data_IF_279059499031
#
_entry.id   IF_279059499031
#
_cell.length_a   1.000
_cell.length_b   1.000
_cell.length_c   1.000
_cell.angle_alpha   90.00
_cell.angle_beta   90.00
_cell.angle_gamma   90.00
#
_symmetry.space_group_name_H-M   'P 1'
#
loop_
_entity.id
_entity.type
_entity.pdbx_description
1 polymer ?
#
# COMPACT_ATOMS: atom_id res chain seq x y z
N UNK A 1 7.56 5.49 -21.88
CA UNK A 1 6.08 5.86 -22.24
C UNK A 1 5.79 4.45 -22.08
N UNK A 2 6.38 2.94 -22.40
CA UNK A 2 5.49 1.62 -21.90
C UNK A 2 6.35 1.61 -20.57
N UNK A 3 6.84 2.37 -19.86
CA UNK A 3 7.21 1.84 -18.00
C UNK A 3 5.77 2.36 -17.37
N UNK A 4 5.29 3.87 -17.60
CA UNK A 4 4.46 4.67 -17.46
C UNK A 4 3.30 3.60 -17.15
N UNK A 5 2.98 3.12 -18.62
CA UNK A 5 1.71 1.85 -18.43
C UNK A 5 1.65 0.49 -17.19
N UNK A 6 3.13 0.42 -17.66
CA UNK A 6 3.33 -0.84 -16.49
C UNK A 6 2.81 -0.23 -14.80
N UNK A 7 3.49 0.53 -14.38
CA UNK A 7 3.29 1.38 -13.57
C UNK A 7 2.34 1.55 -12.87
N UNK A 8 1.02 2.07 -13.96
CA UNK A 8 -0.24 2.51 -13.66
C UNK A 8 -1.24 0.92 -13.85
N UNK A 9 -0.54 0.07 -14.42
CA UNK A 9 -1.92 -1.25 -14.00
C UNK A 9 -1.11 -1.76 -12.76
N UNK A 10 0.46 -1.08 -11.98
CA UNK A 10 0.71 -1.59 -10.86
C UNK A 10 -0.02 -1.55 -9.91
N UNK A 11 -0.19 0.26 -10.29
CA UNK A 11 -0.85 1.15 -9.08
C UNK A 11 -2.42 0.69 -8.56
N UNK A 12 -2.91 0.62 -9.38
CA UNK A 12 -4.53 0.46 -9.67
C UNK A 12 -4.68 -1.29 -9.64
N UNK A 13 -3.91 -1.74 -9.98
CA UNK A 13 -3.67 -3.04 -9.29
C UNK A 13 -3.67 -3.52 -7.89
N UNK A 14 -2.80 -2.60 -6.93
CA UNK A 14 -2.52 -2.93 -6.03
C UNK A 14 -3.61 -2.05 -4.82
N UNK A 15 -3.97 -0.96 -5.61
CA UNK A 15 -5.34 -0.38 -4.84
C UNK A 15 -6.13 -1.16 -4.47
N UNK A 16 -6.45 -2.08 -5.66
CA UNK A 16 -7.64 -3.07 -5.44
C UNK A 16 -7.14 -3.79 -4.88
N UNK A 17 -6.21 -3.98 -4.55
CA UNK A 17 -5.75 -5.69 -3.09
C UNK A 17 -5.59 -4.71 -2.10
N UNK A 18 -5.09 -3.72 -1.90
CA UNK A 18 -5.51 -3.20 -0.40
C UNK A 18 -7.32 -2.71 -0.26
N UNK A 19 -7.92 -2.52 -1.16
CA UNK A 19 -9.28 -2.81 -1.26
C UNK A 19 -10.20 -3.43 -0.32
N UNK A 20 -9.43 -4.65 -0.72
CA UNK A 20 -10.32 -6.48 -0.84
C UNK A 20 -9.43 -6.61 0.67
N UNK A 21 -8.49 -6.19 0.74
CA UNK A 21 -7.34 -7.02 2.16
C UNK A 21 -8.05 -6.18 2.96
N UNK A 22 -8.42 -4.91 3.30
CA UNK A 22 -9.13 -3.80 4.25
C UNK A 22 -10.83 -4.90 4.08
N UNK A 23 -11.04 -5.02 3.62
CA UNK A 23 -12.85 -5.49 3.67
C UNK A 23 -12.96 -6.57 4.15
N UNK A 24 -11.88 -7.30 3.71
CA UNK A 24 -11.78 -8.46 3.88
C UNK A 24 -11.59 -8.67 5.82
N UNK A 25 -10.29 -7.73 6.03
CA UNK A 25 -10.20 -7.91 7.53
C UNK A 25 -11.30 -6.99 8.38
N UNK A 26 -11.85 -5.69 7.92
CA UNK A 26 -13.23 -5.75 8.05
C UNK A 26 -14.16 -6.32 8.34
N UNK A 27 -14.45 -7.14 7.37
CA UNK A 27 -15.34 -8.21 7.57
C UNK A 27 -15.06 -9.22 8.33
N UNK A 28 -13.69 -9.45 9.28
CA UNK A 28 -13.19 -10.61 10.18
C UNK A 28 -13.41 -9.54 11.17
N UNK A 29 -13.40 -8.40 11.52
CA UNK A 29 -13.30 -7.21 12.76
C UNK A 29 -14.88 -7.23 12.96
N UNK A 30 -16.14 -7.24 12.26
CA UNK A 30 -17.39 -7.33 12.31
C UNK A 30 -17.74 -8.93 12.90
N UNK A 31 -17.32 -9.91 12.43
CA UNK A 31 -17.51 -10.77 13.07
C UNK A 31 -17.08 -11.81 14.68
N UNK A 32 -15.95 -11.08 14.75
CA UNK A 32 -15.41 -11.34 15.58
C UNK A 32 -15.61 -10.27 17.03
N UNK A 33 -17.06 -10.35 17.50
CA UNK A 33 -17.53 -9.35 18.44
C UNK A 33 -15.98 -8.48 19.16
N UNK A 34 -15.64 -8.74 19.50
CA UNK A 34 -13.84 -8.43 20.38
C UNK A 34 -12.57 -8.34 18.93
N UNK A 35 -12.69 -7.37 18.27
CA UNK A 35 -12.02 -7.44 17.23
C UNK A 35 -10.74 -7.84 17.92
N UNK A 36 -9.74 -8.26 17.74
CA UNK A 36 -8.51 -8.57 17.72
C UNK A 36 -7.47 -7.26 17.57
N UNK A 37 -6.64 -6.81 18.53
CA UNK A 37 -6.59 -5.68 18.12
C UNK A 37 -5.38 -5.28 16.92
N UNK A 38 -4.60 -6.05 16.73
CA UNK A 38 -4.01 -6.50 15.59
C UNK A 38 -4.54 -7.05 14.12
N UNK A 39 -5.76 -7.24 13.94
CA UNK A 39 -7.16 -6.75 12.81
C UNK A 39 -7.33 -5.68 12.70
N UNK A 40 -7.59 -5.13 13.56
CA UNK A 40 -8.18 -3.63 13.86
C UNK A 40 -6.87 -2.69 13.02
N UNK A 41 -5.49 -3.09 13.17
CA UNK A 41 -4.68 -2.46 13.24
C UNK A 41 -4.20 -2.95 11.96
N UNK A 42 -4.00 -4.12 11.03
CA UNK A 42 -4.09 -4.64 9.73
C UNK A 42 -5.26 -3.80 8.90
N UNK A 43 -6.42 -3.63 9.75
CA UNK A 43 -7.16 -2.70 8.48
C UNK A 43 -6.86 -1.69 7.98
N UNK A 44 -6.40 -1.03 9.50
CA UNK A 44 -6.14 0.85 9.67
C UNK A 44 -5.01 0.37 8.31
N UNK A 45 -4.06 -0.03 8.75
CA UNK A 45 -2.70 0.01 7.45
C UNK A 45 -3.04 -0.47 6.38
N UNK A 46 -4.23 -1.39 5.87
CA UNK A 46 -4.30 -1.12 4.37
C UNK A 46 -5.24 -0.36 4.06
N UNK A 47 -5.94 0.77 4.67
CA UNK A 47 -6.87 1.39 4.00
C UNK A 47 -5.68 2.74 3.86
N UNK A 48 -4.80 3.01 5.09
CA UNK A 48 -3.50 4.27 4.92
C UNK A 48 -2.97 3.53 3.86
N UNK A 49 -2.10 2.46 3.22
CA UNK A 49 -1.83 2.12 2.29
C UNK A 49 -2.47 2.63 0.87
N UNK A 50 -3.79 2.09 1.32
CA UNK A 50 -4.60 2.72 -0.34
C UNK A 50 -4.42 4.06 -0.51
N UNK A 51 -4.40 5.09 0.56
CA UNK A 51 -4.98 6.74 0.65
C UNK A 51 -3.56 6.95 0.31
N UNK A 52 -2.17 6.46 0.54
CA UNK A 52 -0.80 6.53 -0.11
C UNK A 52 -0.55 6.24 -1.52
N UNK A 53 -1.27 5.41 -1.84
CA UNK A 53 -1.49 4.98 -3.53
C UNK A 53 -2.28 5.64 -4.10
N UNK A 54 -3.71 6.32 -3.74
CA UNK A 54 -3.70 7.29 -4.45
C UNK A 54 -3.31 8.37 -5.03
N UNK A 55 -2.42 8.99 -3.39
CA UNK A 55 -1.65 9.88 -3.39
C UNK A 55 -0.26 9.65 -4.50
N UNK A 56 -0.24 8.25 -4.85
CA UNK A 56 0.88 8.36 -5.55
C UNK A 56 0.74 8.28 -7.23
N UNK A 57 -0.92 7.87 -7.95
CA UNK A 57 -1.45 8.14 -8.68
C UNK A 57 -2.26 9.73 -9.05
N UNK A 58 -1.85 10.28 -8.18
CA UNK A 58 -2.32 11.59 -8.30
C UNK A 58 -0.48 12.49 -8.80
N UNK A 59 0.24 12.23 -7.80
CA UNK A 59 1.50 13.33 -8.30
C UNK A 59 1.71 12.00 -9.56
N UNK A 60 1.45 11.15 -10.06
CA UNK A 60 2.05 10.67 -11.06
C UNK A 60 1.30 11.88 -11.90
N UNK A 61 0.03 11.78 -12.39
CA UNK A 61 -0.71 12.36 -13.35
C UNK A 61 -0.42 13.34 -13.63
N UNK A 62 -0.35 14.68 -12.49
CA UNK A 62 0.31 16.01 -12.66
C UNK A 62 2.04 16.17 -12.97
N UNK A 63 3.04 14.96 -12.86
CA UNK A 63 4.03 15.56 -12.86
C UNK A 63 4.09 14.72 -14.73
N UNK A 64 3.22 13.37 -14.83
CA UNK A 64 3.47 13.50 -16.63
C UNK A 64 2.35 14.46 -17.65
N UNK A 65 1.34 15.25 -17.02
CA UNK A 65 1.00 16.22 -17.40
C UNK A 65 2.06 17.60 -17.70
N UNK A 66 2.81 17.82 -16.90
CA UNK A 66 3.60 18.83 -16.86
C UNK A 66 4.77 18.37 -17.32
N UNK A 67 5.36 17.09 -18.15
CA UNK A 67 6.29 16.96 -19.09
C UNK A 67 7.91 17.06 -17.56
N UNK A 68 7.26 16.43 -16.97
CA UNK A 68 8.70 16.83 -15.83
C UNK A 68 9.39 15.14 -15.61
N UNK A 69 9.64 14.69 -16.91
CA UNK A 69 10.67 13.92 -16.68
C UNK A 69 11.98 13.69 -16.71
N UNK A 70 12.45 14.28 -15.39
CA UNK A 70 13.92 14.53 -15.27
C UNK A 70 14.63 12.98 -15.19
N UNK A 71 15.78 13.04 -15.02
CA UNK A 71 16.49 11.85 -14.67
C UNK A 71 16.57 11.20 -13.26
N UNK A 72 16.66 12.34 -12.33
CA UNK A 72 16.78 11.88 -10.77
C UNK A 72 15.29 11.39 -10.43
N UNK A 73 13.87 12.58 -11.32
CA UNK A 73 13.02 11.81 -11.29
C UNK A 73 12.55 10.39 -11.37
N UNK A 74 12.88 9.72 -12.72
CA UNK A 74 13.24 8.75 -13.08
C UNK A 74 13.45 7.59 -12.05
N UNK A 75 14.83 7.84 -11.58
CA UNK A 75 15.14 7.05 -10.37
C UNK A 75 14.44 6.84 -9.22
N UNK A 76 14.00 7.77 -8.31
CA UNK A 76 12.71 7.86 -7.60
C UNK A 76 11.74 7.44 -8.36
N UNK A 77 10.82 7.23 -9.39
CA UNK A 77 10.26 6.15 -9.94
C UNK A 77 10.42 4.58 -9.64
N UNK A 78 11.62 4.26 -10.33
CA UNK A 78 12.34 2.86 -9.82
C UNK A 78 12.19 2.57 -8.83
N UNK A 79 12.47 3.16 -7.77
CA UNK A 79 12.49 3.08 -5.96
C UNK A 79 11.38 2.57 -5.74
N UNK A 80 10.28 3.46 -6.03
CA UNK A 80 8.56 3.45 -5.98
C UNK A 80 8.49 2.40 -6.46
N UNK A 81 8.52 2.12 -7.91
CA UNK A 81 8.05 0.34 -8.41
C UNK A 81 8.37 -0.75 -7.40
N UNK A 82 9.87 -0.55 -6.51
CA UNK A 82 10.32 -1.73 -6.16
C UNK A 82 9.47 -1.53 -4.75
N UNK A 83 9.01 -0.48 -4.28
CA UNK A 83 8.24 -0.45 -3.02
C UNK A 83 6.69 -1.14 -3.31
N UNK A 84 6.21 -0.52 -4.50
CA UNK A 84 4.87 -1.09 -4.58
C UNK A 84 5.09 -2.53 -5.02
N UNK A 85 6.36 -3.29 -5.63
CA UNK A 85 6.11 -4.15 -5.93
C UNK A 85 6.08 -5.26 -4.66
N UNK A 86 6.84 -4.90 -3.52
CA UNK A 86 6.60 -5.57 -2.06
C UNK A 86 5.72 -5.37 -1.27
N UNK A 87 5.02 -3.94 -1.45
CA UNK A 87 3.33 -3.78 -0.93
C UNK A 87 2.51 -4.93 -1.47
N UNK A 88 2.33 -5.17 -2.97
CA UNK A 88 1.42 -6.16 -3.94
C UNK A 88 1.48 -7.32 -2.97
N UNK A 89 3.06 -7.92 -2.80
CA UNK A 89 3.56 -9.41 -2.30
C UNK A 89 2.83 -8.92 -0.84
N UNK A 90 3.07 -8.11 0.08
CA UNK A 90 2.67 -8.55 1.53
C UNK A 90 1.47 -7.61 1.39
N UNK A 91 0.09 -7.28 0.92
CA UNK A 91 -1.05 -6.89 0.51
C UNK A 91 -1.66 -8.53 0.22
N UNK A 92 -1.23 -9.43 -0.20
CA UNK A 92 -1.34 -10.41 -0.99
C UNK A 92 -1.40 -11.85 0.06
N UNK A 93 -0.69 -11.93 0.77
CA UNK A 93 -0.04 -12.60 1.77
C UNK A 93 -1.14 -12.32 2.78
N UNK A 94 -1.56 -10.60 3.28
CA UNK A 94 -2.66 -10.62 4.10
C UNK A 94 -3.78 -10.88 3.29
N UNK A 95 -4.30 -10.64 1.76
CA UNK A 95 -5.57 -11.16 1.66
C UNK A 95 -5.84 -12.79 1.91
N UNK A 96 -4.81 -13.40 1.36
CA UNK A 96 -4.66 -14.80 1.37
C UNK A 96 -5.18 -15.13 3.11
N UNK A 97 -4.32 -14.58 3.98
CA UNK A 97 -4.65 -15.03 5.56
C UNK A 97 -5.92 -14.93 5.57
N UNK A 98 -6.93 -13.34 5.28
CA UNK A 98 -7.75 -12.89 5.50
C UNK A 98 -9.23 -14.05 4.94
N UNK A 99 -8.69 -14.40 3.84
CA UNK A 99 -9.36 -15.59 2.92
C UNK A 99 -9.62 -16.51 3.66
N UNK A 100 -8.33 -16.96 4.28
CA UNK A 100 -8.35 -18.51 5.11
C UNK A 100 -8.84 -18.65 6.41
N UNK A 101 -9.02 -17.03 6.81
CA UNK A 101 -9.97 -17.11 8.25
C UNK A 101 -11.16 -16.77 8.09
N UNK A 102 -11.85 -16.33 6.89
CA UNK A 102 -12.66 -16.01 7.03
C UNK A 102 -13.83 -17.71 6.58
N UNK A 103 -13.00 -18.30 5.83
CA UNK A 103 -13.92 -19.61 5.38
C UNK A 103 -13.59 -20.78 6.76
N UNK A 104 -13.44 -20.05 8.17
CA UNK A 104 -13.26 -21.01 8.80
C UNK A 104 -14.70 -20.47 9.71
N UNK A 105 -15.05 -22.30 10.48
CA UNK A 105 -16.09 -21.67 11.49
C UNK A 105 -15.75 -21.14 12.33
N UNK A 106 -16.70 -20.08 12.96
CA UNK A 106 -16.72 -18.89 14.15
C UNK A 106 -15.47 -19.39 15.51
N UNK A 107 -15.67 -20.38 15.91
CA UNK A 107 -15.08 -21.00 17.01
C UNK A 107 -13.58 -21.39 16.80
N UNK A 108 -13.09 -22.20 15.04
CA UNK A 108 -11.88 -22.46 14.81
C UNK A 108 -10.99 -20.98 14.32
N UNK A 109 -12.32 -20.04 13.94
CA UNK A 109 -11.49 -18.47 13.86
C UNK A 109 -10.79 -17.82 14.39
N UNK A 110 -11.18 -17.69 15.87
CA UNK A 110 -10.42 -17.48 17.29
C UNK A 110 -8.98 -18.05 16.88
N UNK A 111 -9.29 -19.15 17.07
CA UNK A 111 -7.92 -20.48 17.47
C UNK A 111 -7.24 -20.30 16.73
N UNK A 112 -7.32 -20.32 14.98
CA UNK A 112 -6.40 -20.04 13.85
C UNK A 112 -5.59 -18.71 13.67
N UNK A 113 -6.54 -18.08 14.51
CA UNK A 113 -6.24 -16.32 14.45
C UNK A 113 -5.42 -16.33 15.84
N UNK A 114 -5.15 -16.68 16.88
CA UNK A 114 -4.18 -16.69 17.79
C UNK A 114 -2.89 -17.67 17.28
N UNK A 115 -2.90 -18.51 16.46
CA UNK A 115 -2.00 -19.31 16.06
C UNK A 115 -0.95 -18.68 15.34
N UNK A 116 -2.00 -18.05 14.46
CA UNK A 116 -1.23 -16.55 13.52
C UNK A 116 -0.76 -15.24 13.66
N UNK A 117 -1.14 -14.57 14.55
CA UNK A 117 -1.42 -13.75 15.29
C UNK A 117 0.98 -13.02 15.34
N UNK A 118 1.38 -13.66 15.23
CA UNK A 118 3.10 -13.82 14.59
C UNK A 118 3.11 -13.14 13.75
N UNK A 119 2.49 -13.62 12.28
CA UNK A 119 2.62 -13.87 11.02
C UNK A 119 1.96 -12.41 10.74
N UNK A 120 0.94 -12.47 11.34
CA UNK A 120 -0.10 -10.91 11.15
C UNK A 120 0.66 -9.95 11.76
N UNK A 121 1.24 -9.51 12.94
CA UNK A 121 2.28 -8.51 13.53
C UNK A 121 3.39 -8.12 12.34
N UNK A 122 3.83 -9.17 12.21
CA UNK A 122 5.30 -9.82 11.18
C UNK A 122 4.70 -8.66 9.75
N UNK A 123 3.78 -8.85 9.26
CA UNK A 123 2.51 -8.29 8.30
C UNK A 123 2.45 -6.51 8.13
N UNK A 124 1.79 -6.32 9.89
CA UNK A 124 2.01 -5.11 10.27
C UNK A 124 3.13 -4.15 10.26
N UNK A 125 4.13 -4.65 10.50
CA UNK A 125 5.40 -4.18 10.51
C UNK A 125 5.73 -4.26 9.46
N UNK A 126 5.69 -4.96 8.60
CA UNK A 126 6.39 -4.60 6.70
C UNK A 126 5.42 -3.57 5.92
N UNK A 127 4.19 -3.82 6.57
CA UNK A 127 3.25 -2.60 6.15
C UNK A 127 3.51 -1.56 6.12
N UNK A 128 3.89 -0.90 7.47
CA UNK A 128 4.27 0.44 7.98
C UNK A 128 5.37 0.95 7.10
N UNK A 129 6.46 -0.12 7.14
CA UNK A 129 7.84 0.72 6.58
C UNK A 129 7.53 0.82 5.31
N UNK A 130 6.45 -0.15 4.46
CA UNK A 130 6.61 0.03 2.88
C UNK A 130 5.69 1.37 2.51
N UNK A 131 4.70 1.65 3.71
CA UNK A 131 4.14 3.18 3.69
C UNK A 131 5.12 4.37 4.28
N UNK A 132 5.82 3.92 5.12
CA UNK A 132 6.37 4.76 5.28
C UNK A 132 7.58 5.46 4.51
N UNK A 133 8.44 4.32 3.76
CA UNK A 133 9.21 4.34 2.45
C UNK A 133 8.59 4.96 1.36
N UNK A 134 7.13 4.87 0.78
CA UNK A 134 6.72 5.42 -0.32
C UNK A 134 6.43 6.64 0.43
N UNK A 135 5.74 7.17 1.73
CA UNK A 135 5.50 8.62 1.90
C UNK A 135 6.92 9.24 1.73
N UNK A 136 7.90 9.04 2.13
CA UNK A 136 9.41 9.57 1.92
C UNK A 136 10.07 9.71 0.43
N UNK A 137 9.63 8.98 -0.08
CA UNK A 137 9.85 8.87 -1.91
C UNK A 137 9.05 9.45 -2.67
N UNK A 138 7.28 10.31 -2.01
CA UNK A 138 6.56 11.05 -2.75
C UNK A 138 6.67 12.44 -1.91
N UNK A 139 7.17 12.28 -0.69
CA UNK A 139 7.84 13.76 -0.07
C UNK A 139 9.24 14.13 -0.67
N UNK A 140 10.26 13.49 -1.06
CA UNK A 140 11.22 13.74 -1.75
C UNK A 140 11.19 14.16 -2.83
N UNK A 141 10.37 13.32 -3.92
CA UNK A 141 9.54 13.76 -5.45
C UNK A 141 8.83 15.26 -5.52
N UNK A 142 7.93 15.57 -4.28
CA UNK A 142 7.41 16.72 -4.29
C UNK A 142 8.73 17.76 -4.09
N UNK A 143 9.42 17.88 -3.43
CA UNK A 143 10.28 18.87 -2.75
C UNK A 143 11.35 18.84 -4.00
N UNK A 144 11.80 17.57 -4.84
CA UNK A 144 12.35 18.23 -6.38
C UNK A 144 11.74 19.10 -7.07
N UNK A 145 10.52 18.71 -7.32
CA UNK A 145 9.64 19.41 -8.53
C UNK A 145 9.83 21.11 -7.90
N UNK A 146 9.40 20.88 -6.76
CA UNK A 146 8.65 22.35 -6.55
C UNK A 146 9.98 23.25 -6.72
N UNK A 147 11.63 22.74 -6.00
CA UNK A 147 13.00 23.44 -6.43
C UNK A 147 12.63 23.60 -8.24
N UNK A 148 12.34 22.64 -8.75
CA UNK A 148 12.62 23.05 -10.39
C UNK A 148 11.80 23.90 -10.81
N UNK A 149 9.89 23.70 -10.50
CA UNK A 149 9.20 25.39 -10.81
C UNK A 149 10.05 26.74 -10.21
N UNK A 150 10.25 26.57 -9.42
CA UNK A 150 11.26 27.99 -8.96
C UNK A 150 12.61 28.40 -9.58
N UNK A 151 13.07 27.47 -10.35
CA UNK A 151 14.38 27.64 -10.85
C UNK A 151 13.97 28.11 -12.53
N UNK A 152 12.73 27.79 -13.13
CA UNK A 152 12.40 28.73 -14.45
C UNK A 152 12.07 29.71 -13.91
N UNK A 153 11.17 30.14 -12.89
CA UNK A 153 10.97 31.54 -12.51
C UNK A 153 12.14 32.78 -12.93
N UNK A 154 13.68 32.82 -12.71
CA UNK A 154 14.12 33.31 -12.86
C UNK A 154 15.12 33.36 -13.95
#
# INVERSE_FOLDING_TARGET
>A
MAEAISLVASVAGLLDVATRSFSALHNLQSQLRNAPDLIRALSNEAADLGAVLARVDDVRKTTEAAGLNTPDGVAALVDLEAQLLRAKSILTDLDALSQRLLGEKMTLKRVKWCLKKSRASDLQTRLKEVRLKINELLVAHNTQVTLLSRKVDV
#
